data_IF_505883015365
#
_entry.id   IF_505883015365
#
_cell.length_a   1.000
_cell.length_b   1.000
_cell.length_c   1.000
_cell.angle_alpha   90.00
_cell.angle_beta   90.00
_cell.angle_gamma   90.00
#
_symmetry.space_group_name_H-M   'P 1'
#
loop_
_entity.id
_entity.type
_entity.pdbx_description
1 polymer ?
#
# COMPACT_ATOMS: atom_id res chain seq x y z
N UNK A 1 18.81 -21.82 13.93
CA UNK A 1 19.31 -20.84 13.07
C UNK A 1 18.89 -19.17 13.51
N UNK A 2 17.82 -19.10 13.89
CA UNK A 2 17.13 -17.89 14.96
C UNK A 2 18.23 -17.68 16.13
N UNK A 3 18.57 -18.61 16.74
CA UNK A 3 19.63 -18.40 17.62
C UNK A 3 20.83 -18.12 17.13
N UNK A 4 21.45 -18.41 15.80
CA UNK A 4 22.54 -17.72 15.33
C UNK A 4 22.96 -16.52 14.51
N UNK A 5 21.21 -16.16 14.57
CA UNK A 5 21.22 -14.69 13.68
C UNK A 5 21.32 -13.80 14.35
N UNK A 6 20.70 -12.26 14.85
CA UNK A 6 20.19 -11.41 15.03
C UNK A 6 19.75 -10.85 14.05
N UNK A 7 17.85 -10.57 13.90
CA UNK A 7 17.17 -9.68 13.28
C UNK A 7 17.13 -8.36 13.88
N UNK A 8 16.76 -7.18 12.88
CA UNK A 8 17.00 -5.82 12.74
C UNK A 8 16.02 -5.51 12.21
N UNK A 9 15.11 -4.82 12.26
CA UNK A 9 13.81 -4.27 11.24
C UNK A 9 14.13 -3.10 11.34
N UNK A 10 14.42 -2.02 10.27
CA UNK A 10 14.16 -0.59 10.22
C UNK A 10 13.45 -0.03 9.44
N UNK A 11 12.33 0.50 10.08
CA UNK A 11 11.24 1.23 9.00
C UNK A 11 11.42 2.69 9.15
N UNK A 12 10.39 3.26 7.92
CA UNK A 12 10.34 4.51 7.95
C UNK A 12 8.86 5.20 8.60
N UNK A 13 8.42 3.70 9.25
CA UNK A 13 6.90 3.57 10.42
C UNK A 13 7.28 4.17 11.31
N UNK A 14 6.30 5.16 12.01
CA UNK A 14 6.55 5.90 13.27
C UNK A 14 6.08 4.55 14.75
N UNK A 15 5.56 4.12 14.19
CA UNK A 15 4.96 2.87 15.16
C UNK A 15 4.95 1.26 14.02
N UNK A 16 5.48 0.16 14.76
CA UNK A 16 5.46 -1.12 13.80
C UNK A 16 3.63 -1.30 13.80
N UNK A 17 3.18 -1.82 12.69
CA UNK A 17 2.34 -2.32 11.97
C UNK A 17 1.45 -0.89 11.29
N UNK A 18 1.89 0.23 10.79
CA UNK A 18 1.41 0.78 10.74
C UNK A 18 0.96 0.96 9.16
N UNK A 19 2.20 -0.03 8.35
CA UNK A 19 1.42 0.05 7.08
C UNK A 19 1.42 0.53 5.86
N UNK A 20 1.71 1.76 6.23
CA UNK A 20 1.42 3.47 5.36
C UNK A 20 -0.02 3.35 5.20
N UNK A 21 -0.69 3.13 6.47
CA UNK A 21 -2.07 3.39 6.29
C UNK A 21 -2.42 3.59 7.57
N UNK A 22 -1.44 4.61 9.10
CA UNK A 22 -1.92 5.25 9.89
C UNK A 22 -2.46 3.75 10.63
N UNK A 23 -1.91 2.91 10.67
CA UNK A 23 -2.33 0.93 11.08
C UNK A 23 -3.57 0.82 10.72
N UNK A 24 -3.63 0.14 11.99
CA UNK A 24 -5.31 -0.58 12.05
C UNK A 24 -5.68 -1.08 12.96
N UNK A 25 -7.31 -1.55 13.68
CA UNK A 25 -8.11 -1.79 14.18
C UNK A 25 -8.17 -2.87 13.83
N UNK A 26 -8.00 -4.09 14.36
CA UNK A 26 -8.70 -5.37 14.02
C UNK A 26 -9.75 -5.80 14.97
N UNK A 27 -11.38 -5.75 14.55
CA UNK A 27 -12.00 -6.79 15.17
C UNK A 27 -12.02 -7.78 15.59
N UNK A 28 -12.45 -8.44 17.43
CA UNK A 28 -12.21 -10.04 17.18
C UNK A 28 -13.47 -9.77 18.08
N UNK A 29 -13.44 -11.23 18.53
CA UNK A 29 -14.32 -11.00 19.78
C UNK A 29 -14.36 -10.93 21.21
N UNK A 30 -13.26 -10.47 21.23
CA UNK A 30 -12.98 -10.21 22.40
C UNK A 30 -12.64 -8.63 23.07
N UNK A 31 -13.11 -8.45 21.70
CA UNK A 31 -13.01 -6.55 21.60
C UNK A 31 -11.88 -5.98 20.16
N UNK A 32 -11.93 -4.79 20.14
CA UNK A 32 -10.60 -4.62 18.86
C UNK A 32 -9.16 -4.58 19.53
N UNK A 33 -8.37 -5.08 18.73
CA UNK A 33 -6.91 -5.39 19.20
C UNK A 33 -5.68 -4.24 17.71
N UNK A 34 -5.20 -3.44 18.41
CA UNK A 34 -4.09 -2.46 17.47
C UNK A 34 -3.45 -3.37 16.36
N UNK A 35 -3.02 -2.98 15.84
CA UNK A 35 -2.01 -3.74 14.46
C UNK A 35 -0.62 -3.58 15.20
N UNK A 36 -0.16 -2.38 16.21
CA UNK A 36 0.53 -2.04 16.42
C UNK A 36 0.76 -3.52 17.69
N UNK A 37 0.20 -3.87 18.54
CA UNK A 37 -0.04 -4.47 19.07
C UNK A 37 0.27 -5.64 19.01
N UNK A 38 -0.17 -5.92 17.69
CA UNK A 38 -0.77 -7.50 16.98
C UNK A 38 0.90 -7.89 16.38
N UNK A 39 1.77 -6.57 16.04
CA UNK A 39 2.91 -6.65 15.10
C UNK A 39 4.42 -6.46 16.19
N UNK A 40 3.95 -6.11 17.78
CA UNK A 40 5.34 -6.48 18.31
C UNK A 40 4.69 -7.34 19.18
N UNK A 41 3.58 -7.92 19.48
CA UNK A 41 3.85 -9.56 19.73
C UNK A 41 4.29 -10.65 19.26
N UNK A 42 4.22 -9.92 17.99
CA UNK A 42 4.85 -10.98 16.83
C UNK A 42 6.25 -10.96 16.79
N UNK A 43 6.94 -9.46 16.89
CA UNK A 43 8.35 -9.40 16.85
C UNK A 43 9.16 -9.74 18.42
N UNK A 44 8.31 -9.96 18.98
CA UNK A 44 9.01 -10.32 20.54
C UNK A 44 8.66 -11.49 20.56
N UNK A 45 7.95 -12.29 19.96
CA UNK A 45 7.84 -13.90 20.14
C UNK A 45 9.12 -14.02 19.04
N UNK A 46 9.45 -13.04 18.43
CA UNK A 46 10.52 -13.82 17.27
C UNK A 46 11.68 -13.19 17.68
N UNK A 47 11.98 -12.55 18.48
CA UNK A 47 13.42 -12.10 18.73
C UNK A 47 13.50 -11.00 17.62
N UNK A 48 12.52 -10.22 17.34
CA UNK A 48 12.97 -9.27 16.15
C UNK A 48 13.16 -8.24 16.46
N UNK A 49 14.83 -7.15 16.92
CA UNK A 49 14.48 -5.78 17.05
C UNK A 49 14.27 -5.11 15.95
N UNK A 50 13.57 -3.61 16.55
CA UNK A 50 13.05 -2.36 15.71
C UNK A 50 13.80 -1.50 16.01
N UNK A 51 14.37 -0.43 14.68
CA UNK A 51 14.53 0.58 14.66
C UNK A 51 13.02 1.54 14.16
N UNK A 52 12.18 2.28 13.96
CA UNK A 52 11.18 3.05 14.09
C UNK A 52 11.58 4.07 13.74
N UNK A 53 10.83 4.57 12.93
CA UNK A 53 11.13 6.01 12.45
C UNK A 53 12.49 6.51 11.89
N UNK A 54 13.24 5.67 10.92
CA UNK A 54 14.40 5.51 10.53
C UNK A 54 14.14 6.08 8.90
N UNK A 55 14.79 6.78 8.49
CA UNK A 55 15.32 7.48 7.24
C UNK A 55 16.53 6.81 7.12
N UNK A 56 16.76 5.59 5.75
CA UNK A 56 17.76 5.44 5.73
C UNK A 56 18.34 6.18 4.46
N UNK A 57 19.59 7.06 4.83
CA UNK A 57 20.44 8.02 3.95
C UNK A 57 21.73 7.24 3.17
N UNK A 58 22.04 6.22 3.74
CA UNK A 58 23.27 5.45 2.95
C UNK A 58 23.63 4.26 2.83
N UNK A 59 23.97 3.67 2.15
CA UNK A 59 24.17 1.78 2.64
C UNK A 59 25.52 1.73 1.93
N UNK A 60 26.68 1.42 3.06
CA UNK A 60 27.83 0.93 2.59
C UNK A 60 28.03 -0.48 2.99
N UNK A 61 28.96 -0.78 2.45
CA UNK A 61 29.43 -2.42 2.55
C UNK A 61 29.72 -2.40 4.54
N UNK A 62 29.04 -3.74 4.59
CA UNK A 62 28.68 -3.98 5.96
C UNK A 62 27.79 -3.42 6.73
N UNK A 63 27.13 -1.52 6.32
CA UNK A 63 26.76 -0.86 7.66
C UNK A 63 25.42 -0.24 6.73
N UNK A 64 24.50 0.01 7.30
CA UNK A 64 23.54 1.63 7.37
C UNK A 64 23.51 2.40 7.70
N UNK A 65 23.63 3.46 7.26
CA UNK A 65 23.43 4.88 8.19
C UNK A 65 22.16 5.74 7.99
N UNK A 66 21.50 6.31 9.29
CA UNK A 66 20.06 6.79 9.26
C UNK A 66 20.15 7.56 9.77
N UNK A 67 18.61 8.36 9.44
CA UNK A 67 18.38 9.16 10.58
C UNK A 67 17.25 9.08 11.17
N UNK A 68 16.95 9.24 12.82
CA UNK A 68 16.04 9.17 13.18
C UNK A 68 15.07 10.75 13.37
N UNK A 69 13.98 10.12 13.93
CA UNK A 69 12.84 11.40 13.40
C UNK A 69 13.28 12.42 14.77
N UNK A 70 13.90 12.48 15.60
CA UNK A 70 14.80 13.29 16.55
C UNK A 70 15.72 14.44 15.98
N UNK A 71 16.30 13.48 14.99
CA UNK A 71 17.39 14.15 13.81
C UNK A 71 18.63 13.59 14.23
N UNK A 72 18.41 12.68 15.01
CA UNK A 72 19.98 11.84 15.77
C UNK A 72 19.95 10.93 14.38
N UNK A 73 21.47 10.93 14.41
CA UNK A 73 22.09 10.12 12.97
C UNK A 73 22.36 8.56 14.21
N UNK A 74 22.25 7.54 13.28
CA UNK A 74 22.68 6.10 13.61
C UNK A 74 23.68 5.38 12.71
N UNK A 75 23.96 4.28 13.28
CA UNK A 75 24.50 3.37 12.15
C UNK A 75 24.18 1.75 12.42
N UNK A 76 24.05 1.07 11.80
CA UNK A 76 24.03 -0.79 12.51
C UNK A 76 24.75 -1.26 10.85
N UNK A 77 25.17 -1.57 11.67
CA UNK A 77 26.09 -3.44 11.00
C UNK A 77 25.34 -4.54 10.87
N UNK A 78 25.68 -4.79 9.09
CA UNK A 78 25.01 -6.07 9.17
C UNK A 78 25.86 -6.94 8.32
N UNK A 79 25.52 -8.33 8.22
CA UNK A 79 26.54 -9.29 7.69
C UNK A 79 25.28 -9.31 6.01
N UNK A 80 24.21 -8.81 6.21
CA UNK A 80 23.01 -9.17 5.16
C UNK A 80 22.20 -8.20 4.98
N UNK A 81 21.62 -7.47 4.20
CA UNK A 81 20.51 -6.63 4.42
C UNK A 81 20.03 -6.67 3.08
N UNK A 82 18.32 -6.18 3.46
CA UNK A 82 17.55 -6.36 2.39
C UNK A 82 17.07 -5.36 3.03
N UNK A 83 16.62 -3.92 1.83
CA UNK A 83 15.84 -3.21 2.40
C UNK A 83 14.67 -2.88 0.81
N UNK A 84 13.80 -1.93 1.09
CA UNK A 84 12.69 -1.72 0.62
C UNK A 84 12.65 -0.43 0.02
N UNK A 85 13.28 -0.04 -1.17
CA UNK A 85 13.39 0.97 -2.16
C UNK A 85 11.73 2.13 -1.88
N UNK A 86 12.15 2.93 -2.22
CA UNK A 86 10.78 3.67 -2.24
C UNK A 86 10.28 3.53 -3.86
N UNK A 87 9.19 3.53 -3.71
CA UNK A 87 7.91 3.49 -5.45
C UNK A 87 8.34 5.00 -6.20
N UNK A 88 9.25 5.06 -6.98
CA UNK A 88 8.40 6.76 -7.76
C UNK A 88 8.22 5.84 -9.30
N UNK A 89 7.14 6.51 -9.84
CA UNK A 89 6.57 6.43 -11.03
C UNK A 89 8.16 6.28 -12.51
N UNK A 90 7.87 5.49 -13.05
CA UNK A 90 9.17 5.46 -14.18
C UNK A 90 9.11 6.58 -14.96
N UNK A 91 10.76 6.44 -15.39
CA UNK A 91 10.78 8.29 -16.21
C UNK A 91 10.04 7.84 -17.44
N UNK A 92 8.86 8.49 -17.41
CA UNK A 92 7.98 8.43 -18.95
C UNK A 92 8.03 10.09 -18.99
N UNK A 93 8.48 10.85 -20.48
CA UNK A 93 8.05 11.99 -20.82
C UNK A 93 7.06 12.11 -21.60
N UNK A 94 5.93 12.64 -21.21
CA UNK A 94 5.29 13.03 -22.21
C UNK A 94 5.02 14.51 -22.79
N UNK A 95 4.88 14.23 -24.07
CA UNK A 95 5.06 15.95 -25.32
C UNK A 95 3.48 15.16 -25.92
N UNK A 96 3.20 16.76 -26.27
CA UNK A 96 1.64 16.96 -27.07
C UNK A 96 2.20 16.61 -28.44
N UNK A 97 1.20 16.91 -28.96
CA UNK A 97 1.10 16.53 -30.69
C UNK A 97 1.82 17.56 -31.44
N UNK A 98 2.42 19.07 -31.00
CA UNK A 98 3.27 19.52 -31.23
C UNK A 98 4.87 19.61 -30.97
N UNK A 99 4.60 18.57 -29.70
CA UNK A 99 6.47 17.97 -29.23
C UNK A 99 6.46 18.88 -28.48
N UNK A 100 5.95 19.15 -27.78
CA UNK A 100 5.80 19.84 -26.29
C UNK A 100 6.17 19.27 -25.08
N UNK A 101 7.49 19.06 -24.36
CA UNK A 101 7.42 18.93 -22.91
C UNK A 101 6.11 18.77 -22.11
N UNK A 102 5.20 18.36 -22.10
CA UNK A 102 4.13 18.44 -20.89
C UNK A 102 3.83 17.61 -20.28
N UNK A 103 5.54 16.84 -19.27
CA UNK A 103 5.38 15.84 -18.19
C UNK A 103 4.81 16.25 -17.12
N UNK A 104 5.03 17.24 -16.63
CA UNK A 104 4.74 18.04 -15.47
C UNK A 104 2.83 18.20 -15.28
N UNK A 105 2.24 18.48 -16.81
CA UNK A 105 1.06 18.43 -16.71
C UNK A 105 0.32 16.89 -16.60
N UNK A 106 0.77 15.74 -16.85
CA UNK A 106 0.53 14.09 -17.15
C UNK A 106 0.72 13.85 -15.63
N UNK A 107 2.19 13.75 -14.85
CA UNK A 107 2.96 13.35 -14.09
C UNK A 107 2.92 14.21 -12.78
N UNK A 108 2.89 13.69 -11.33
CA UNK A 108 3.43 14.24 -10.69
C UNK A 108 4.74 14.18 -10.30
N UNK A 109 5.60 15.12 -9.10
CA UNK A 109 7.13 15.29 -9.22
C UNK A 109 7.77 13.54 -8.95
N UNK A 110 6.38 12.83 -8.12
CA UNK A 110 7.25 11.36 -8.30
C UNK A 110 6.78 10.30 -9.36
N UNK A 111 6.90 11.00 -10.26
CA UNK A 111 6.59 10.56 -11.78
C UNK A 111 5.26 9.39 -12.12
N UNK A 112 4.59 9.32 -10.91
CA UNK A 112 2.83 9.04 -10.99
C UNK A 112 1.93 9.48 -11.83
N UNK A 113 1.25 9.41 -12.72
CA UNK A 113 0.13 9.72 -13.24
C UNK A 113 -0.82 10.44 -11.92
N UNK A 114 -1.22 11.65 -12.73
CA UNK A 114 -2.10 12.61 -11.59
C UNK A 114 -3.69 12.40 -12.76
N UNK A 115 -4.79 11.99 -11.72
CA UNK A 115 -5.98 11.03 -12.20
C UNK A 115 -6.93 11.69 -10.95
N UNK A 116 -8.07 11.59 -11.26
CA UNK A 116 -9.50 12.35 -10.79
C UNK A 116 -9.59 12.20 -9.09
N UNK A 117 -8.32 13.18 -8.86
CA UNK A 117 -8.27 13.05 -7.21
C UNK A 117 -8.22 14.76 -6.64
N UNK A 118 -8.17 15.16 -5.94
CA UNK A 118 -8.06 16.40 -5.14
C UNK A 118 -6.39 16.42 -4.58
N UNK A 119 -5.37 16.88 -5.18
CA UNK A 119 -4.20 17.29 -5.11
C UNK A 119 -3.76 18.45 -4.61
N UNK A 120 -5.03 19.22 -4.02
CA UNK A 120 -4.57 20.69 -3.26
C UNK A 120 -4.06 20.66 -1.93
N UNK A 121 -2.88 21.11 -1.59
CA UNK A 121 -2.25 20.69 -0.57
C UNK A 121 -2.70 21.48 1.13
N UNK A 122 -3.15 19.88 1.65
CA UNK A 122 -3.88 20.13 2.94
C UNK A 122 -3.17 19.59 4.17
N UNK A 123 -3.22 19.71 5.33
CA UNK A 123 -2.46 19.47 6.35
C UNK A 123 -3.44 17.81 6.75
N UNK A 124 -2.83 17.20 7.82
CA UNK A 124 -3.19 16.00 7.78
C UNK A 124 -4.50 16.14 8.35
N UNK A 125 -4.82 16.63 8.72
CA UNK A 125 -6.24 16.74 10.29
C UNK A 125 -7.28 17.08 9.28
N UNK A 126 -7.05 17.77 7.79
CA UNK A 126 -7.90 17.99 6.54
C UNK A 126 -8.22 16.72 5.65
N UNK A 127 -7.49 16.09 5.32
CA UNK A 127 -7.78 14.70 4.32
C UNK A 127 -9.03 14.12 4.23
N UNK A 128 -9.89 13.90 3.10
CA UNK A 128 -10.77 13.36 3.64
C UNK A 128 -10.76 12.20 2.73
N UNK A 129 -11.86 11.18 2.70
CA UNK A 129 -11.93 10.26 1.78
C UNK A 129 -11.84 10.69 0.68
N UNK A 130 -12.66 11.58 0.37
CA UNK A 130 -13.29 11.89 -1.15
C UNK A 130 -11.96 12.41 -2.13
N UNK A 131 -10.88 12.72 -1.01
CA UNK A 131 -9.47 13.24 -1.53
C UNK A 131 -9.56 12.00 -2.82
N UNK A 132 -9.48 10.76 -2.40
CA UNK A 132 -8.90 9.83 -3.27
C UNK A 132 -9.73 9.54 -4.50
N UNK A 133 -9.32 8.97 -5.81
CA UNK A 133 -9.57 8.89 -7.35
C UNK A 133 -10.83 7.61 -7.02
N UNK A 134 -11.71 7.96 -7.80
CA UNK A 134 -12.99 7.01 -7.79
C UNK A 134 -12.90 6.39 -9.03
N UNK A 135 -12.30 6.83 -10.45
CA UNK A 135 -12.61 6.23 -12.05
C UNK A 135 -10.88 6.55 -12.82
N UNK A 136 -9.90 6.70 -11.65
CA UNK A 136 -8.27 6.62 -12.37
C UNK A 136 -8.25 7.41 -13.95
N UNK A 137 -9.11 8.25 -14.11
CA UNK A 137 -9.10 8.87 -15.50
C UNK A 137 -8.03 9.58 -15.20
N UNK A 138 -6.86 10.57 -16.28
CA UNK A 138 -6.14 11.08 -15.96
C UNK A 138 -6.93 12.73 -16.64
N UNK A 139 -6.16 13.57 -15.51
CA UNK A 139 -6.97 14.99 -15.74
C UNK A 139 -6.58 15.78 -16.65
N UNK A 140 -5.52 15.30 -17.40
CA UNK A 140 -5.52 15.90 -18.83
C UNK A 140 -5.79 15.85 -19.82
N UNK A 141 -6.11 13.99 -19.90
CA UNK A 141 -6.81 13.22 -21.30
C UNK A 141 -7.62 12.60 -20.74
N UNK A 142 -8.90 12.84 -21.50
CA UNK A 142 -10.28 11.80 -21.66
C UNK A 142 -10.16 10.56 -21.82
N UNK A 143 -9.00 10.12 -22.64
CA UNK A 143 -9.17 8.78 -23.01
C UNK A 143 -7.51 7.74 -23.11
N UNK A 144 -7.23 8.39 -21.29
CA UNK A 144 -5.76 7.94 -20.68
C UNK A 144 -6.40 7.59 -18.83
N UNK A 145 -5.92 6.43 -18.62
CA UNK A 145 -6.38 6.17 -17.45
C UNK A 145 -4.81 5.61 -16.52
N UNK A 146 -4.73 5.83 -15.10
CA UNK A 146 -3.47 5.01 -14.64
C UNK A 146 -4.18 4.23 -13.58
N UNK A 147 -3.56 2.62 -13.42
CA UNK A 147 -4.40 1.53 -12.47
C UNK A 147 -3.11 1.44 -11.88
N UNK A 148 -3.72 0.77 -10.69
CA UNK A 148 -2.30 0.08 -9.74
C UNK A 148 -1.88 0.72 -8.94
N UNK A 149 -0.25 0.59 -9.17
CA UNK A 149 0.65 1.69 -8.28
C UNK A 149 0.86 3.25 -9.60
N UNK A 150 0.48 2.70 -10.18
CA UNK A 150 0.80 3.88 -11.30
C UNK A 150 -0.03 5.63 -11.45
N UNK A 151 -0.90 5.57 -10.18
CA UNK A 151 -2.02 6.60 -10.13
C UNK A 151 -0.53 6.98 -8.81
N UNK A 152 -1.13 8.97 -9.03
CA UNK A 152 -1.14 9.51 -7.99
C UNK A 152 -1.38 9.50 -6.84
N UNK A 153 -1.51 9.10 -5.64
CA UNK A 153 -1.78 9.30 -4.31
C UNK A 153 -1.67 10.96 -4.36
N UNK A 154 -3.09 11.31 -4.05
CA UNK A 154 -3.60 12.59 -3.26
C UNK A 154 -2.07 13.17 -2.12
N UNK A 155 -2.02 12.51 -1.15
CA UNK A 155 -1.60 12.53 0.37
C UNK A 155 -1.10 11.11 0.75
N UNK A 156 -1.08 11.12 1.73
CA UNK A 156 -0.54 10.14 2.41
C UNK A 156 -1.22 9.32 3.55
N UNK A 157 -1.68 8.01 3.71
CA UNK A 157 -2.34 8.04 4.46
C UNK A 157 -1.70 7.85 6.27
N UNK A 158 -0.74 7.37 6.34
CA UNK A 158 -0.20 8.14 7.62
C UNK A 158 0.24 9.41 8.10
N UNK A 159 -0.08 9.77 9.05
CA UNK A 159 0.95 11.08 9.45
C UNK A 159 2.17 11.56 8.71
N UNK A 160 2.59 12.06 7.62
CA UNK A 160 3.54 12.40 7.84
C UNK A 160 4.78 12.86 8.80
N UNK A 161 5.86 12.45 8.79
CA UNK A 161 6.53 13.12 9.97
C UNK A 161 8.08 13.40 9.04
N UNK A 162 8.35 14.61 9.79
CA UNK A 162 10.04 15.34 9.53
C UNK A 162 10.59 15.53 10.74
N UNK A 163 12.16 15.37 10.70
CA UNK A 163 12.79 15.82 11.51
C UNK A 163 13.61 17.36 11.29
N UNK A 164 13.80 17.60 12.80
CA UNK A 164 14.17 18.91 12.91
C UNK A 164 15.46 19.25 11.66
N UNK A 165 16.25 18.27 11.24
CA UNK A 165 16.91 18.65 9.91
C UNK A 165 16.52 18.89 8.49
N UNK A 166 15.09 18.36 8.59
CA UNK A 166 14.46 18.88 7.46
C UNK A 166 13.99 17.22 6.78
N UNK A 167 14.62 16.25 7.11
CA UNK A 167 14.50 14.54 6.65
C UNK A 167 12.51 13.80 6.73
N UNK A 168 12.14 14.30 5.27
CA UNK A 168 10.56 13.35 5.25
C UNK A 168 11.22 11.79 5.93
N UNK A 169 10.43 11.69 6.93
CA UNK A 169 10.41 10.01 7.56
C UNK A 169 8.50 9.40 7.51
N UNK A 170 7.76 9.20 6.01
CA UNK A 170 7.12 8.58 6.01
C UNK A 170 6.96 7.45 5.41
N UNK A 171 5.61 6.29 5.60
CA UNK A 171 5.69 5.49 5.17
C UNK A 171 4.75 5.69 3.51
N UNK A 172 5.19 4.92 2.64
CA UNK A 172 4.07 5.50 1.37
C UNK A 172 2.96 4.57 1.51
N UNK A 173 1.69 5.26 0.54
CA UNK A 173 0.23 4.66 0.72
C UNK A 173 0.06 2.95 -0.50
N UNK A 174 -0.04 2.33 0.38
CA UNK A 174 0.28 0.63 -0.29
C UNK A 174 -1.21 0.71 -1.33
N UNK A 175 -0.88 0.08 -2.28
CA UNK A 175 -1.71 0.05 -3.55
C UNK A 175 -1.65 -1.72 -4.20
N UNK A 176 -2.31 -2.53 -3.03
CA UNK A 176 -2.06 -4.22 -3.08
C UNK A 176 -2.34 -4.80 -4.24
N UNK A 177 -2.52 -5.83 -4.20
CA UNK A 177 -2.82 -6.80 -5.45
C UNK A 177 -4.58 -6.65 -5.81
N UNK A 178 -5.35 -6.84 -5.04
CA UNK A 178 -6.78 -7.01 -5.20
C UNK A 178 -7.27 -5.35 -5.35
N UNK A 179 -6.97 -4.09 -4.77
CA UNK A 179 -7.72 -2.86 -5.68
C UNK A 179 -6.39 -2.90 -6.60
N UNK A 180 -5.70 -3.20 -7.20
CA UNK A 180 -5.06 -3.32 -8.28
C UNK A 180 -5.86 -3.73 -9.31
N UNK A 181 -7.06 -5.24 -9.14
CA UNK A 181 -6.82 -6.08 -10.10
C UNK A 181 -8.39 -5.33 -10.02
N UNK A 182 -9.14 -4.59 -8.88
CA UNK A 182 -10.63 -3.86 -9.10
C UNK A 182 -10.22 -2.62 -9.91
N UNK A 183 -9.08 -1.90 -9.64
CA UNK A 183 -9.42 -0.75 -10.13
C UNK A 183 -8.97 -0.65 -11.97
N UNK A 184 -8.27 -2.15 -12.25
CA UNK A 184 -7.79 -2.67 -13.35
C UNK A 184 -9.18 -2.70 -14.11
N UNK A 185 -10.21 -3.65 -14.01
CA UNK A 185 -11.38 -3.93 -13.90
C UNK A 185 -12.26 -2.86 -14.33
N UNK A 186 -12.17 -1.99 -13.28
CA UNK A 186 -13.41 -0.22 -13.35
C UNK A 186 -13.04 0.34 -14.45
N UNK A 187 -11.45 0.30 -14.81
CA UNK A 187 -10.81 1.16 -16.51
C UNK A 187 -11.19 0.52 -17.22
N UNK A 188 -11.22 -0.60 -17.43
CA UNK A 188 -11.07 -1.48 -18.58
C UNK A 188 -12.27 -1.83 -18.84
N UNK A 189 -13.72 -1.68 -18.31
CA UNK A 189 -14.77 -1.49 -18.21
C UNK A 189 -15.43 -0.55 -18.77
N UNK A 190 -14.82 0.65 -17.90
CA UNK A 190 -14.67 2.14 -18.79
C UNK A 190 -14.52 2.55 -19.98
N UNK A 191 -13.34 1.79 -20.33
CA UNK A 191 -12.85 1.99 -21.55
C UNK A 191 -13.50 1.60 -22.68
N UNK A 192 -14.44 0.26 -22.40
CA UNK A 192 -15.36 -0.82 -23.27
C UNK A 192 -16.52 -0.01 -23.35
N UNK A 193 -17.05 0.64 -22.66
CA UNK A 193 -18.42 1.59 -22.74
C UNK A 193 -18.25 2.65 -23.67
N UNK A 194 -16.89 3.40 -23.10
CA UNK A 194 -16.54 4.87 -24.05
C UNK A 194 -16.44 4.13 -25.64
N UNK A 195 -16.18 2.97 -25.82
CA UNK A 195 -15.68 2.59 -27.20
C UNK A 195 -17.42 1.82 -28.02
N UNK A 196 -18.17 1.59 -27.02
CA UNK A 196 -19.68 1.12 -27.50
C UNK A 196 -20.70 2.32 -27.72
N UNK A 197 -20.54 2.88 -26.77
CA UNK A 197 -21.26 4.12 -26.42
C UNK A 197 -20.60 5.68 -26.60
N UNK A 198 -19.63 5.98 -27.00
CA UNK A 198 -18.67 7.49 -26.73
C UNK A 198 -18.75 7.77 -25.52
N UNK A 199 -19.35 9.34 -25.32
CA UNK A 199 -19.46 9.97 -24.34
C UNK A 199 -20.26 10.04 -22.62
N UNK A 200 -21.93 8.67 -24.15
CA UNK A 200 -22.64 8.78 -23.01
C UNK A 200 -22.10 6.73 -22.18
N UNK A 201 -21.02 6.14 -22.60
CA UNK A 201 -20.80 5.05 -21.86
C UNK A 201 -20.60 5.54 -20.21
N UNK A 202 -21.07 3.91 -19.31
CA UNK A 202 -21.73 4.00 -18.34
C UNK A 202 -19.80 4.16 -17.81
N UNK A 203 -19.24 5.50 -16.85
CA UNK A 203 -18.15 5.32 -16.09
C UNK A 203 -18.07 4.37 -14.73
N UNK A 204 -17.49 3.66 -15.05
CA UNK A 204 -17.00 2.36 -13.78
C UNK A 204 -16.41 2.96 -12.63
N UNK A 205 -16.61 2.91 -11.27
CA UNK A 205 -15.48 3.60 -10.05
C UNK A 205 -15.20 2.72 -9.27
N UNK A 206 -14.01 2.52 -8.78
CA UNK A 206 -12.89 1.68 -7.67
C UNK A 206 -12.94 2.72 -6.55
N UNK A 207 -13.30 3.41 -5.85
CA UNK A 207 -12.30 4.30 -4.97
C UNK A 207 -11.51 3.05 -3.81
N UNK A 208 -10.59 3.76 -3.53
CA UNK A 208 -9.98 2.81 -1.79
C UNK A 208 -10.82 3.45 -1.14
N UNK A 209 -11.64 4.51 -1.22
CA UNK A 209 -12.17 4.79 0.19
C UNK A 209 -13.66 3.75 0.48
N UNK A 210 -13.81 3.17 -0.57
CA UNK A 210 -15.44 2.38 -0.74
C UNK A 210 -14.98 0.47 -1.48
N UNK A 211 -13.60 0.75 -0.65
CA UNK A 211 -13.50 -0.67 -1.10
C UNK A 211 -12.55 -1.19 -0.14
N UNK A 212 -12.85 -2.72 0.23
CA UNK A 212 -11.37 -3.09 0.87
C UNK A 212 -9.73 -3.68 0.92
N UNK A 213 -9.09 -3.91 1.50
CA UNK A 213 -7.90 -4.71 0.58
C UNK A 213 -7.53 -5.81 1.92
N UNK A 214 -7.57 -7.18 1.02
CA UNK A 214 -6.44 -8.73 1.98
C UNK A 214 -5.21 -8.49 1.84
N UNK A 215 -4.81 -8.76 2.51
CA UNK A 215 -3.34 -9.07 3.07
C UNK A 215 -2.76 -10.19 3.38
N UNK A 216 -2.16 -11.01 2.36
CA UNK A 216 -1.30 -12.10 3.45
C UNK A 216 -0.04 -12.69 3.52
N UNK A 217 0.91 -12.37 4.60
CA UNK A 217 2.21 -11.94 5.00
C UNK A 217 2.75 -13.76 5.62
N UNK A 218 3.36 -14.70 4.15
CA UNK A 218 4.04 -15.72 4.88
C UNK A 218 4.78 -15.34 6.33
N UNK A 219 4.79 -16.01 7.53
CA UNK A 219 5.36 -16.14 8.78
C UNK A 219 6.15 -17.50 8.97
N UNK A 220 6.53 -18.61 7.98
CA UNK A 220 6.66 -19.15 8.03
C UNK A 220 6.34 -20.16 6.83
N UNK A 221 7.37 -21.69 7.01
CA UNK A 221 6.87 -22.59 5.74
C UNK A 221 6.47 -24.12 6.07
N UNK A 222 6.27 -24.96 5.37
CA UNK A 222 6.26 -26.43 5.58
C UNK A 222 4.56 -26.53 5.63
N UNK A 223 4.27 -28.05 5.02
CA UNK A 223 2.97 -28.04 4.64
C UNK A 223 1.75 -28.09 5.78
N UNK A 224 2.55 -28.69 7.56
CA UNK A 224 1.73 -28.92 8.24
C UNK A 224 1.80 -27.75 9.29
N UNK A 225 2.97 -27.18 8.85
CA UNK A 225 3.73 -25.89 10.42
C UNK A 225 3.58 -24.56 9.60
N UNK A 226 3.29 -24.68 8.60
CA UNK A 226 3.46 -23.45 8.11
C UNK A 226 2.37 -21.96 9.04
N UNK A 227 3.07 -20.75 8.60
CA UNK A 227 2.17 -20.07 9.32
C UNK A 227 2.47 -18.53 8.55
N UNK A 228 1.32 -18.04 8.80
CA UNK A 228 0.74 -16.78 7.81
C UNK A 228 0.18 -15.81 8.78
N UNK A 229 0.34 -14.41 8.63
CA UNK A 229 -0.45 -13.61 9.16
C UNK A 229 -1.60 -13.04 7.86
N UNK A 230 -2.86 -13.23 7.76
CA UNK A 230 -4.00 -12.74 6.96
C UNK A 230 -4.48 -11.78 7.89
N UNK A 231 -4.82 -10.65 6.86
CA UNK A 231 -5.26 -9.19 7.37
C UNK A 231 -5.84 -8.57 6.20
N UNK A 232 -7.29 -8.21 6.38
CA UNK A 232 -8.37 -7.39 6.36
C UNK A 232 -8.40 -6.47 6.28
N UNK A 233 -8.73 -4.94 5.81
CA UNK A 233 -9.16 -3.48 5.92
C UNK A 233 -10.17 -3.18 5.14
N UNK A 234 -10.84 -2.43 6.00
CA UNK A 234 -12.34 -1.85 5.47
C UNK A 234 -12.72 -0.74 5.74
N UNK A 235 -12.42 1.00 4.61
CA UNK A 235 -12.10 0.59 3.51
C UNK A 235 -10.07 0.62 4.17
N UNK A 236 -9.77 1.08 2.53
CA UNK A 236 -8.55 0.86 2.16
C UNK A 236 -8.14 2.44 2.95
N UNK A 237 -8.55 3.48 2.72
CA UNK A 237 -8.50 4.89 2.98
C UNK A 237 -9.46 5.11 3.97
N UNK A 238 -9.08 5.90 5.26
CA UNK A 238 -9.74 6.38 6.22
C UNK A 238 -11.19 7.15 6.10
N UNK A 239 -11.74 6.56 6.86
CA UNK A 239 -13.07 8.00 6.34
C UNK A 239 -13.28 7.99 8.05
N UNK A 240 -13.24 8.95 8.23
CA UNK A 240 -13.62 9.48 9.83
C UNK A 240 -14.93 9.58 10.12
N UNK A 241 -15.52 10.27 9.04
CA UNK A 241 -16.95 10.56 8.86
C UNK A 241 -17.94 9.81 8.76
N UNK A 242 -17.40 8.65 8.12
CA UNK A 242 -18.36 7.59 8.20
C UNK A 242 -18.44 6.10 9.23
N UNK A 243 -17.08 5.94 10.03
CA UNK A 243 -16.85 4.54 10.62
C UNK A 243 -15.76 5.95 12.18
N UNK A 244 -16.21 7.15 12.36
CA UNK A 244 -15.63 7.47 13.60
C UNK A 244 -14.49 7.09 13.66
N UNK A 245 -13.98 7.40 15.20
CA UNK A 245 -12.47 7.28 15.30
C UNK A 245 -11.49 6.82 14.56
N UNK A 246 -12.10 5.19 14.47
CA UNK A 246 -11.04 4.22 13.77
C UNK A 246 -10.73 4.85 12.15
N UNK A 247 -11.77 5.11 11.56
CA UNK A 247 -11.89 5.52 9.91
C UNK A 247 -12.06 4.38 8.94
N UNK A 248 -12.50 3.53 9.97
CA UNK A 248 -12.34 2.08 9.22
C UNK A 248 -13.65 1.25 10.53
N UNK A 249 -13.92 0.30 9.56
CA UNK A 249 -15.16 -0.84 10.04
C UNK A 249 -14.54 -1.67 10.66
N UNK A 250 -14.21 -1.94 11.97
CA UNK A 250 -13.67 -2.91 12.69
C UNK A 250 -14.31 -4.66 12.82
N UNK A 251 -15.80 -4.55 12.36
CA UNK A 251 -16.09 -5.72 11.42
C UNK A 251 -15.70 -6.25 10.49
N UNK A 252 -14.86 -5.47 9.86
CA UNK A 252 -14.74 -5.96 8.14
C UNK A 252 -12.85 -5.99 8.34
N UNK A 253 -12.61 -5.27 9.03
CA UNK A 253 -11.29 -5.19 9.48
C UNK A 253 -10.63 -5.66 10.51
N UNK A 254 -10.29 -6.88 10.09
CA UNK A 254 -9.50 -8.54 10.82
C UNK A 254 -8.58 -8.97 10.43
N UNK A 255 -7.16 -9.69 11.42
CA UNK A 255 -6.32 -10.19 11.61
C UNK A 255 -6.33 -11.07 11.96
N UNK A 256 -5.41 -12.37 11.90
CA UNK A 256 -5.27 -13.57 12.31
C UNK A 256 -4.17 -14.03 11.85
N UNK A 257 -2.95 -15.09 12.68
CA UNK A 257 -2.31 -15.57 11.89
C UNK A 257 -2.10 -17.12 12.40
N UNK A 258 -1.96 -18.03 11.32
CA UNK A 258 -2.28 -19.80 11.34
C UNK A 258 -1.80 -19.83 10.34
N UNK A 259 -2.11 -21.11 10.13
CA UNK A 259 -1.90 -22.40 8.94
C UNK A 259 -2.99 -22.20 7.86
N UNK A 260 -3.91 -22.24 8.66
CA UNK A 260 -4.95 -21.57 7.52
C UNK A 260 -4.66 -20.40 6.51
N UNK A 261 -4.06 -19.61 6.72
CA UNK A 261 -3.74 -17.94 6.18
C UNK A 261 -2.41 -18.48 5.21
N UNK A 262 -1.49 -19.53 5.74
CA UNK A 262 -0.65 -20.06 5.25
C UNK A 262 -0.96 -21.14 3.52
N UNK A 263 -1.74 -21.88 3.90
CA UNK A 263 -2.83 -22.10 2.66
C UNK A 263 -3.48 -21.39 1.76
N UNK A 264 -3.94 -20.69 2.60
CA UNK A 264 -5.05 -19.62 1.92
C UNK A 264 -3.60 -18.62 0.38
N UNK A 265 -3.05 -18.69 1.34
CA UNK A 265 -1.68 -17.82 0.56
C UNK A 265 -1.10 -18.45 -0.58
N UNK A 266 -1.13 -19.98 -0.21
CA UNK A 266 -0.82 -21.23 -1.39
C UNK A 266 -1.81 -21.28 -2.64
N UNK A 267 -2.58 -21.02 -2.08
CA UNK A 267 -3.95 -21.48 -3.09
C UNK A 267 -4.14 -20.21 -4.18
N UNK A 268 -4.20 -18.92 -3.25
CA UNK A 268 -4.11 -17.94 -4.33
C UNK A 268 -2.46 -17.64 -5.25
N UNK A 269 -1.75 -17.77 -4.39
CA UNK A 269 -0.60 -18.11 -5.39
C UNK A 269 -0.95 -18.95 -7.08
N UNK A 270 -1.04 -20.28 -6.69
CA UNK A 270 -1.64 -20.88 -7.79
C UNK A 270 -2.64 -20.34 -8.75
N UNK A 271 -3.66 -20.23 -8.03
CA UNK A 271 -5.07 -19.53 -8.83
C UNK A 271 -4.48 -18.40 -9.50
N UNK A 272 -3.71 -17.10 -9.21
CA UNK A 272 -3.68 -16.23 -9.67
C UNK A 272 -2.56 -16.47 -10.87
N UNK A 273 -1.93 -18.04 -10.81
CA UNK A 273 -1.07 -17.51 -11.78
C UNK A 273 -1.99 -18.96 -12.70
N UNK A 274 -2.60 -19.61 -12.57
CA UNK A 274 -3.92 -20.15 -13.35
C UNK A 274 -4.62 -19.24 -14.25
N UNK A 275 -4.97 -18.20 -13.76
CA UNK A 275 -5.70 -16.88 -14.06
C UNK A 275 -5.10 -16.16 -15.12
N UNK A 276 -4.05 -15.45 -14.95
CA UNK A 276 -3.38 -14.77 -15.48
C UNK A 276 -2.49 -15.48 -16.61
N UNK A 277 -2.51 -17.05 -16.55
CA UNK A 277 -2.54 -18.02 -18.08
C UNK A 277 -3.12 -17.96 -18.73
N UNK A 278 -4.41 -17.58 -18.41
CA UNK A 278 -6.37 -17.68 -18.83
C UNK A 278 -6.39 -19.19 -19.41
N UNK A 279 -6.09 -19.57 -18.35
CA UNK A 279 -6.71 -21.46 -18.60
C UNK A 279 -7.86 -21.25 -18.47
N UNK A 280 -8.38 -22.72 -19.14
CA UNK A 280 -9.85 -22.83 -19.04
C UNK A 280 -10.61 -22.70 -18.03
N UNK A 281 -11.71 -21.57 -17.67
CA UNK A 281 -12.39 -20.89 -16.67
C UNK A 281 -11.69 -20.26 -15.32
N UNK A 282 -10.94 -19.35 -16.13
CA UNK A 282 -10.10 -18.41 -15.27
C UNK A 282 -10.81 -17.75 -14.46
N UNK A 283 -11.90 -17.45 -15.92
CA UNK A 283 -12.81 -15.71 -15.43
C UNK A 283 -13.62 -16.17 -14.38
N UNK A 284 -13.66 -17.34 -13.85
CA UNK A 284 -14.54 -18.19 -12.42
C UNK A 284 -14.38 -17.66 -11.37
N UNK A 285 -12.39 -17.57 -11.04
CA UNK A 285 -11.53 -17.07 -10.71
C UNK A 285 -12.28 -15.61 -9.73
N UNK A 286 -12.66 -15.32 -8.50
CA UNK A 286 -12.31 -13.99 -7.97
C UNK A 286 -11.40 -13.33 -8.39
N UNK A 287 -11.72 -12.08 -8.19
CA UNK A 287 -10.61 -11.12 -8.21
C UNK A 287 -10.12 -10.90 -6.43
#
# INVERSE_FOLDING_TARGET
MRDKAEVIYITNESSLGDFGMDGMNFGSKDGVVPSQMFTESLFQERGVKAILAAHVERVDPGVVHYELLDGTKGEQSFDFAMLLPPFRGVDLKAFDAEGTDITDEVFAPSGFMKVDADYSPKPYEQWEASDWPKTYQSVKYDNVWAAGIAFAPPHQMSRPQQSPNGTMIAPAPPRTGMPSGVIGRAVAKTIAERIKHGGAGKVHTASMAEMGAACIASAGTGWRDGKAAAMTVFPIIPDKQKYGQSGRDTKETYGEIGLSAHWMKVMLHHLFIYKAKARPFWYLIPE
#
